data_IF_179392231242
#
_entry.id   IF_179392231242
#
_cell.length_a   1.000
_cell.length_b   1.000
_cell.length_c   1.000
_cell.angle_alpha   90.00
_cell.angle_beta   90.00
_cell.angle_gamma   90.00
#
_symmetry.space_group_name_H-M   'P 1'
#
loop_
_entity.id
_entity.type
_entity.pdbx_description
1 polymer ?
#
# COMPACT_ATOMS: atom_id res chain seq x y z
N UNK A 1 -32.64 0.42 8.95
CA UNK A 1 -31.60 -0.19 8.82
C UNK A 1 -30.18 -0.07 8.67
N UNK A 2 -29.05 0.25 8.67
CA UNK A 2 -27.57 0.45 8.06
C UNK A 2 -27.33 -1.44 8.03
N UNK A 3 -27.10 -2.14 6.74
CA UNK A 3 -26.99 -3.37 6.54
C UNK A 3 -25.68 -3.08 5.93
N UNK A 4 -24.49 -3.58 6.72
CA UNK A 4 -22.82 -3.46 6.09
C UNK A 4 -23.14 -5.41 5.13
N UNK A 5 -23.18 -4.73 3.61
CA UNK A 5 -23.55 -5.53 2.82
C UNK A 5 -21.84 -6.19 2.03
N UNK A 6 -20.91 -5.43 1.78
CA UNK A 6 -19.17 -5.69 1.79
C UNK A 6 -18.45 -4.97 2.80
N UNK A 7 -17.47 -5.99 3.47
CA UNK A 7 -16.53 -6.18 4.18
C UNK A 7 -15.27 -6.17 3.63
N UNK A 8 -14.40 -5.53 3.83
CA UNK A 8 -13.19 -5.50 3.36
C UNK A 8 -11.78 -5.88 4.77
N UNK A 9 -11.06 -7.27 4.28
CA UNK A 9 -10.28 -7.96 4.87
C UNK A 9 -8.72 -7.14 4.24
N UNK A 10 -8.01 -6.36 5.14
CA UNK A 10 -6.15 -6.25 4.56
C UNK A 10 -5.52 -7.18 5.59
N UNK A 11 -4.72 -7.67 5.10
CA UNK A 11 -3.72 -8.45 6.00
C UNK A 11 -2.34 -7.92 5.79
N UNK A 12 -1.80 -7.86 6.79
CA UNK A 12 -0.19 -7.35 7.11
C UNK A 12 0.90 -8.12 6.63
N UNK A 13 1.26 -8.95 5.57
CA UNK A 13 1.94 -9.95 5.70
C UNK A 13 3.24 -9.90 5.94
N UNK A 14 4.17 -9.01 6.12
CA UNK A 14 5.05 -9.02 7.16
C UNK A 14 5.12 -9.01 8.50
N UNK A 15 3.87 -8.55 9.12
CA UNK A 15 4.00 -9.05 10.57
C UNK A 15 2.92 -10.60 10.98
N UNK A 16 2.64 -11.24 9.87
CA UNK A 16 1.48 -12.49 9.61
C UNK A 16 2.14 -13.66 9.51
N UNK A 17 3.38 -13.50 8.90
CA UNK A 17 4.43 -14.71 8.48
C UNK A 17 5.52 -15.06 9.72
N UNK A 18 5.64 -15.93 10.42
CA UNK A 18 6.65 -16.33 11.00
C UNK A 18 7.37 -17.46 10.88
N UNK A 19 8.95 -17.85 10.89
CA UNK A 19 9.26 -19.36 10.87
C UNK A 19 9.80 -19.71 11.64
N UNK A 20 9.64 -20.89 12.08
CA UNK A 20 10.09 -21.84 12.96
C UNK A 20 10.50 -23.29 12.71
N UNK A 21 11.24 -23.73 13.28
CA UNK A 21 12.32 -24.68 12.68
C UNK A 21 12.36 -25.46 11.06
N UNK A 22 12.44 -24.29 9.93
CA UNK A 22 12.42 -24.30 8.78
C UNK A 22 10.98 -24.67 8.08
N UNK A 23 10.39 -23.79 8.74
CA UNK A 23 8.77 -24.08 8.38
C UNK A 23 8.02 -22.87 8.71
N UNK A 24 7.62 -22.31 7.34
CA UNK A 24 6.78 -21.17 7.62
C UNK A 24 5.38 -21.20 8.23
N UNK A 25 4.75 -19.97 9.10
CA UNK A 25 3.53 -20.20 9.70
C UNK A 25 2.43 -19.11 9.37
N UNK A 26 1.28 -18.87 9.05
CA UNK A 26 0.32 -17.92 9.04
C UNK A 26 -0.55 -17.91 10.06
N UNK A 27 0.15 -16.33 10.74
CA UNK A 27 -0.79 -15.72 11.59
C UNK A 27 -1.27 -15.00 11.24
N UNK A 28 -2.76 -14.25 10.64
CA UNK A 28 -2.91 -13.40 10.34
C UNK A 28 -3.09 -11.92 11.27
N UNK A 29 -2.19 -11.07 10.69
CA UNK A 29 -2.45 -9.78 11.44
C UNK A 29 -2.82 -8.70 10.64
N UNK A 30 -5.08 -8.29 10.70
CA UNK A 30 -5.78 -7.77 10.21
C UNK A 30 -6.28 -6.40 10.33
N UNK A 31 -6.81 -6.10 9.56
CA UNK A 31 -7.75 -4.91 9.53
C UNK A 31 -8.81 -5.48 9.45
N UNK A 32 -10.34 -5.20 9.20
CA UNK A 32 -11.52 -5.23 8.93
C UNK A 32 -12.15 -4.02 9.02
N UNK A 33 -12.84 -3.77 8.20
CA UNK A 33 -13.50 -2.52 7.66
C UNK A 33 -14.56 -2.96 6.54
N UNK A 34 -15.63 -2.08 6.63
CA UNK A 34 -16.80 -1.87 5.21
C UNK A 34 -16.15 -1.27 4.09
N UNK A 35 -16.06 -1.53 2.97
CA UNK A 35 -15.83 -1.43 1.65
C UNK A 35 -15.92 0.41 1.86
N UNK A 36 -16.87 0.81 2.74
CA UNK A 36 -17.39 2.08 2.24
C UNK A 36 -16.75 3.05 3.60
N UNK A 37 -15.51 2.12 3.88
CA UNK A 37 -14.57 2.87 5.17
C UNK A 37 -13.85 3.84 4.21
N UNK A 38 -13.22 4.97 4.68
CA UNK A 38 -12.30 6.04 4.26
C UNK A 38 -12.26 6.52 3.23
N UNK A 39 -11.06 6.47 2.74
CA UNK A 39 -10.76 7.21 1.14
C UNK A 39 -9.97 5.86 0.82
N UNK A 40 -9.29 6.04 -0.60
CA UNK A 40 -8.27 4.62 -1.34
C UNK A 40 -7.08 5.88 -2.09
N UNK A 41 -6.40 5.41 -2.15
CA UNK A 41 -4.89 5.80 -2.87
C UNK A 41 -4.68 5.00 -3.88
N UNK A 42 -4.46 5.21 -5.15
CA UNK A 42 -4.05 4.50 -6.28
C UNK A 42 -2.89 4.58 -7.08
N UNK A 43 -2.38 4.36 -7.76
CA UNK A 43 -1.21 5.03 -8.61
C UNK A 43 -0.65 3.68 -9.18
N UNK A 44 0.65 4.23 -10.05
CA UNK A 44 1.74 3.50 -10.61
C UNK A 44 2.99 3.50 -10.22
N UNK A 45 4.13 2.66 -10.09
CA UNK A 45 5.18 2.85 -9.53
C UNK A 45 6.02 1.73 -10.47
N UNK A 46 7.08 2.81 -11.20
CA UNK A 46 7.37 2.19 -12.55
C UNK A 46 9.27 2.77 -12.05
N UNK A 47 10.32 2.17 -13.07
CA UNK A 47 9.83 0.83 -13.72
C UNK A 47 9.70 -0.44 -13.52
N UNK A 48 9.23 -1.27 -13.46
CA UNK A 48 8.17 -2.50 -13.04
C UNK A 48 9.79 -3.57 -12.61
N UNK A 49 10.88 -3.34 -13.41
CA UNK A 49 11.92 -4.03 -13.55
C UNK A 49 13.03 -3.71 -11.52
N UNK A 50 12.13 -2.35 -11.55
CA UNK A 50 13.03 -1.91 -10.22
C UNK A 50 12.19 -2.89 -9.19
N UNK A 51 11.80 -3.54 -9.18
CA UNK A 51 10.63 -3.95 -8.34
C UNK A 51 10.63 -3.22 -6.85
N UNK A 52 9.81 -2.31 -7.38
CA UNK A 52 9.30 -1.23 -6.42
C UNK A 52 8.33 -1.71 -5.12
N UNK A 53 8.20 -0.81 -4.15
CA UNK A 53 7.66 -1.31 -3.19
C UNK A 53 7.08 0.16 -2.55
N UNK A 54 5.58 0.20 -2.44
CA UNK A 54 5.13 1.43 -2.06
C UNK A 54 4.60 1.42 -0.99
N UNK A 55 5.32 2.37 0.12
CA UNK A 55 4.91 2.59 1.11
C UNK A 55 3.81 3.65 1.75
N UNK A 56 3.68 3.67 2.28
CA UNK A 56 2.47 4.66 3.27
C UNK A 56 2.48 5.11 4.53
N UNK A 57 2.74 6.34 5.31
CA UNK A 57 2.89 6.67 6.54
C UNK A 57 1.94 7.72 6.75
N UNK A 58 0.83 7.52 7.91
CA UNK A 58 0.28 8.36 8.50
C UNK A 58 0.28 8.18 10.10
N UNK A 59 0.87 9.19 10.62
CA UNK A 59 1.23 9.30 12.56
C UNK A 59 1.59 7.92 12.41
N UNK A 60 1.35 6.88 13.45
CA UNK A 60 1.80 5.19 13.69
C UNK A 60 1.00 4.77 12.43
N UNK A 61 0.36 4.63 11.48
CA UNK A 61 0.09 3.93 11.10
C UNK A 61 0.91 3.92 9.53
N UNK A 62 1.51 2.65 9.27
CA UNK A 62 2.31 2.42 8.38
C UNK A 62 1.87 0.73 7.75
N UNK A 63 1.81 1.31 6.02
CA UNK A 63 1.10 0.57 5.04
C UNK A 63 2.46 0.22 3.99
N UNK A 64 2.02 -1.14 3.72
CA UNK A 64 2.48 -1.30 1.96
C UNK A 64 2.47 -1.97 1.20
N UNK A 65 2.45 -2.00 -0.48
CA UNK A 65 2.03 -2.94 -0.85
C UNK A 65 3.16 -2.87 -1.97
N UNK A 66 3.16 -4.09 -2.72
CA UNK A 66 3.81 -4.31 -3.90
C UNK A 66 3.45 -4.20 -5.29
N UNK A 67 3.12 -3.48 -5.95
CA UNK A 67 2.81 -3.01 -7.47
C UNK A 67 3.20 -4.31 -8.02
N UNK A 68 1.20 -4.22 -8.83
CA UNK A 68 1.48 -5.37 -9.62
C UNK A 68 2.29 -5.27 -10.75
N UNK A 69 2.98 -7.09 -11.23
CA UNK A 69 4.21 -6.87 -12.14
C UNK A 69 4.21 -6.51 -13.42
N UNK A 70 2.95 -6.44 -14.19
CA UNK A 70 2.56 -6.64 -15.13
C UNK A 70 2.83 -4.36 -15.46
N UNK A 71 2.25 -3.97 -14.77
CA UNK A 71 2.55 -2.11 -15.43
C UNK A 71 2.75 -1.17 -14.16
N UNK A 72 2.60 -2.04 -12.60
CA UNK A 72 3.46 -1.15 -12.12
C UNK A 72 2.32 -0.68 -10.90
N UNK A 73 1.15 -1.00 -10.86
CA UNK A 73 -0.28 -0.88 -10.12
C UNK A 73 -0.39 -0.70 -8.94
N UNK A 74 -0.77 0.07 -8.20
CA UNK A 74 -1.11 -0.03 -6.81
C UNK A 74 -2.19 1.01 -5.95
N UNK A 75 -2.76 0.27 -5.23
CA UNK A 75 -4.07 0.44 -4.47
C UNK A 75 -3.99 0.16 -3.19
N UNK A 76 -4.68 1.21 -2.15
CA UNK A 76 -4.97 1.08 -0.76
C UNK A 76 -6.37 1.68 -0.83
N UNK A 77 -6.80 1.12 -0.06
CA UNK A 77 -8.81 0.98 0.94
C UNK A 77 -8.50 1.25 1.68
N UNK A 78 -9.16 1.71 2.76
CA UNK A 78 -9.55 2.10 3.63
C UNK A 78 -8.49 2.70 4.67
N UNK A 79 -8.10 3.84 4.19
CA UNK A 79 -7.63 5.11 4.33
C UNK A 79 -7.96 6.08 5.45
N UNK A 80 -7.70 6.48 6.17
CA UNK A 80 -8.17 7.63 6.86
C UNK A 80 -7.98 9.06 6.31
N UNK A 81 -9.24 9.68 6.24
CA UNK A 81 -8.93 10.77 5.79
C UNK A 81 -7.54 11.65 6.33
N UNK A 82 -6.53 12.48 5.43
CA UNK A 82 -5.56 13.31 5.19
C UNK A 82 -4.44 13.29 5.08
N UNK A 83 -3.08 13.75 4.97
CA UNK A 83 -2.18 13.33 4.25
C UNK A 83 -1.58 12.49 5.07
N UNK A 84 -1.12 11.47 3.75
CA UNK A 84 0.05 10.45 3.47
C UNK A 84 1.12 10.57 2.90
N UNK A 85 2.15 10.25 4.15
CA UNK A 85 3.78 10.33 3.33
C UNK A 85 3.99 9.34 2.73
N UNK A 86 4.11 9.51 1.43
CA UNK A 86 4.49 7.99 0.30
C UNK A 86 5.61 8.16 -0.13
N UNK A 87 6.53 6.76 0.29
CA UNK A 87 7.99 6.34 0.23
C UNK A 87 7.29 5.69 -0.90
N UNK A 88 8.35 5.45 -2.40
CA UNK A 88 8.73 4.15 -3.14
C UNK A 88 9.79 3.97 -3.23
N UNK A 89 10.34 3.01 -2.93
CA UNK A 89 11.67 2.31 -3.24
C UNK A 89 11.99 1.34 -3.98
N UNK A 90 13.13 0.81 -4.28
CA UNK A 90 13.65 -0.40 -5.03
C UNK A 90 13.97 -1.43 -3.71
N UNK A 91 13.43 -2.33 -4.32
CA UNK A 91 14.03 -3.89 -3.38
C UNK A 91 15.30 -4.56 -4.21
N UNK A 92 15.83 -4.28 -5.43
CA UNK A 92 16.96 -4.79 -6.24
C UNK A 92 17.99 -3.54 -5.67
N UNK A 93 18.84 -4.04 -5.60
CA UNK A 93 20.42 -3.64 -5.44
C UNK A 93 20.90 -3.06 -6.88
N UNK A 94 19.84 -2.13 -8.00
CA UNK A 94 20.10 -1.90 -8.85
C UNK A 94 20.28 -0.55 -9.03
N UNK A 95 20.23 -0.08 -8.00
CA UNK A 95 20.59 1.67 -7.50
C UNK A 95 19.87 2.96 -7.91
N UNK A 96 18.35 2.13 -8.05
CA UNK A 96 17.06 2.94 -7.98
C UNK A 96 17.32 4.12 -7.05
N UNK A 97 16.85 5.31 -7.31
CA UNK A 97 17.07 5.86 -5.48
C UNK A 97 15.71 6.23 -5.33
N UNK A 98 14.99 6.39 -4.09
CA UNK A 98 14.06 6.63 -3.26
C UNK A 98 13.29 7.75 -4.13
N UNK A 99 11.99 8.22 -3.94
CA UNK A 99 11.37 8.99 -4.00
C UNK A 99 10.52 9.09 -2.78
N UNK A 100 10.28 10.27 -2.34
CA UNK A 100 9.05 10.63 -0.86
C UNK A 100 8.46 12.04 -1.58
N UNK A 101 6.75 11.75 -0.77
CA UNK A 101 6.42 12.98 -1.43
C UNK A 101 5.00 12.96 -0.58
N UNK A 102 4.24 13.70 -0.43
CA UNK A 102 2.93 13.87 0.50
C UNK A 102 1.65 13.84 0.19
N UNK A 103 0.93 13.27 -0.37
CA UNK A 103 -0.35 13.57 -0.70
C UNK A 103 -1.78 13.46 0.38
N UNK A 104 -3.05 13.69 0.22
CA UNK A 104 -4.19 14.14 0.63
C UNK A 104 -5.38 13.29 0.22
N UNK A 105 -5.41 11.93 1.08
CA UNK A 105 -6.66 10.96 1.14
C UNK A 105 -7.86 11.98 1.38
N UNK A 106 -9.14 11.68 1.30
CA UNK A 106 -10.33 12.25 1.53
C UNK A 106 -11.28 10.93 1.31
N UNK A 107 -12.15 10.79 2.89
CA UNK A 107 -13.10 10.17 3.30
C UNK A 107 -14.15 9.86 1.46
N UNK A 108 -14.69 8.77 1.16
CA UNK A 108 -15.35 8.51 0.21
C UNK A 108 -15.17 8.34 -1.39
N UNK A 109 -13.69 9.13 -1.09
CA UNK A 109 -13.14 9.25 -2.45
C UNK A 109 -11.69 8.43 -2.84
N UNK A 110 -11.59 8.02 -3.87
CA UNK A 110 -10.55 7.66 -4.53
C UNK A 110 -9.38 8.64 -5.04
N UNK A 111 -8.51 8.76 -4.54
CA UNK A 111 -7.42 9.59 -4.62
C UNK A 111 -6.65 8.65 -5.62
N UNK A 112 -6.88 9.10 -7.14
CA UNK A 112 -5.52 8.58 -8.45
C UNK A 112 -4.42 9.76 -8.35
N UNK A 113 -3.25 8.98 -7.97
CA UNK A 113 -2.32 10.06 -8.44
C UNK A 113 -2.13 10.30 -10.22
N UNK A 114 -2.06 11.53 -10.36
CA UNK A 114 -2.09 12.13 -11.45
C UNK A 114 -0.81 11.50 -12.71
N UNK A 115 0.37 11.62 -11.70
CA UNK A 115 1.69 11.15 -12.60
C UNK A 115 1.98 9.44 -12.33
N UNK A 116 2.60 9.10 -12.86
CA UNK A 116 3.34 7.95 -12.75
C UNK A 116 4.29 8.22 -11.78
N UNK A 117 4.65 7.65 -10.53
CA UNK A 117 6.19 7.72 -9.71
C UNK A 117 7.09 6.53 -10.39
N UNK A 118 8.25 7.52 -10.73
CA UNK A 118 9.12 7.19 -11.72
C UNK A 118 10.49 7.14 -11.18
N UNK A 119 10.90 5.79 -10.31
CA UNK A 119 12.18 5.73 -9.33
C UNK A 119 13.88 6.16 -10.78
N UNK A 120 14.51 6.84 -10.55
CA UNK A 120 15.67 7.17 -10.81
C UNK A 120 17.09 6.62 -10.73
N UNK A 121 17.76 5.92 -11.73
CA UNK A 121 18.66 5.89 -11.43
C UNK A 121 19.64 7.18 -10.81
#
# INVERSE_FOLDING_TARGET
>A
ANYITSIMIDINAALSFYESNGNYFLKPVLRVFPETFGGSLKGYALPVEAMPIVKIVKDKDTLFTIPEKTDGMFHFKGLKEGDWEIVVFSTSNSGYRDTLFVDTVYTGKTRELKSKIVLKK
#
